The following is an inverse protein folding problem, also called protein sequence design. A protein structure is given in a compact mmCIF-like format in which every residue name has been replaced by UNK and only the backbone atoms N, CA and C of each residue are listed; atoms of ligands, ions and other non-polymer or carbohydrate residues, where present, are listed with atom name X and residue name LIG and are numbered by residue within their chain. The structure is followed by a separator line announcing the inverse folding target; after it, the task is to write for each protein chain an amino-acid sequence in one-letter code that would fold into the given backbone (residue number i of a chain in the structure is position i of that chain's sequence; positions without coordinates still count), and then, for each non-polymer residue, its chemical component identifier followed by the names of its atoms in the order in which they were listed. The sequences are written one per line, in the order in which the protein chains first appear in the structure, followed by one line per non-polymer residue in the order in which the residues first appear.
data_IF_032687119714
#
_entry.id   IF_032687119714
#
_cell.length_a   1.000
_cell.length_b   1.000
_cell.length_c   1.000
_cell.angle_alpha   90.00
_cell.angle_beta   90.00
_cell.angle_gamma   90.00
#
_symmetry.space_group_name_H-M   'P 1'
#
loop_
_entity.id
_entity.type
_entity.pdbx_description
1 polymer ?
#
# COMPACT_ATOMS: atom_id res chain seq x y z
N UNK A 1 -14.92 -33.96 3.24
CA UNK A 1 -14.12 -33.38 2.24
C UNK A 1 -12.54 -32.85 2.72
N UNK A 2 -11.57 -33.29 2.15
CA UNK A 2 -10.35 -32.79 2.11
C UNK A 2 -9.88 -31.47 1.85
N UNK A 3 -9.39 -30.76 2.59
CA UNK A 3 -8.94 -29.05 2.59
C UNK A 3 -7.94 -29.13 0.79
N UNK A 4 -8.44 -28.28 0.41
CA UNK A 4 -7.86 -27.99 -1.12
C UNK A 4 -6.12 -28.09 -0.91
N UNK A 5 -5.48 -28.25 -1.59
CA UNK A 5 -4.03 -28.23 -1.39
C UNK A 5 -3.18 -27.35 -2.22
N UNK A 6 -3.18 -25.83 -1.43
CA UNK A 6 -2.54 -24.71 -2.14
C UNK A 6 -1.37 -24.45 -2.12
N UNK A 7 -0.21 -25.38 -1.52
CA UNK A 7 1.05 -25.13 -1.50
C UNK A 7 1.98 -25.65 -3.72
N UNK A 8 2.64 -24.42 -3.43
CA UNK A 8 3.44 -24.52 -4.44
C UNK A 8 3.74 -22.31 -5.18
N UNK A 9 4.55 -22.71 -6.42
CA UNK A 9 4.63 -20.88 -6.80
C UNK A 9 3.18 -21.06 -8.11
N UNK A 10 3.01 -19.94 -7.94
CA UNK A 10 1.54 -19.23 -8.45
C UNK A 10 1.88 -17.83 -9.00
N UNK A 11 1.72 -17.85 -10.32
CA UNK A 11 2.17 -16.78 -11.37
C UNK A 11 1.14 -16.28 -12.31
N UNK A 12 1.31 -14.93 -12.45
CA UNK A 12 0.26 -14.16 -13.04
C UNK A 12 1.06 -12.93 -14.00
N UNK A 13 0.91 -13.42 -14.78
CA UNK A 13 1.61 -12.38 -16.27
C UNK A 13 0.87 -12.01 -17.36
N UNK A 14 0.92 -10.33 -17.03
CA UNK A 14 0.59 -9.82 -18.46
C UNK A 14 1.51 -8.57 -18.63
N UNK A 15 1.28 -7.63 -20.01
CA UNK A 15 2.31 -6.88 -21.04
C UNK A 15 2.77 -6.27 -19.62
N UNK A 16 4.16 -6.14 -19.40
CA UNK A 16 4.52 -5.07 -18.39
C UNK A 16 4.44 -5.44 -17.41
N UNK A 17 4.00 -6.49 -16.78
CA UNK A 17 3.39 -6.87 -15.46
C UNK A 17 4.02 -8.51 -14.96
N UNK A 18 4.36 -8.72 -13.73
CA UNK A 18 4.64 -9.98 -13.21
C UNK A 18 4.13 -9.91 -12.09
N UNK A 19 3.35 -11.28 -11.58
CA UNK A 19 3.06 -10.72 -10.09
C UNK A 19 3.22 -12.62 -9.99
N UNK A 20 3.76 -13.14 -8.23
CA UNK A 20 3.80 -14.43 -7.95
C UNK A 20 3.33 -14.72 -6.35
N UNK A 21 2.52 -15.65 -5.98
CA UNK A 21 2.75 -16.30 -4.84
C UNK A 21 3.74 -17.18 -4.95
N UNK A 22 4.29 -17.76 -3.40
CA UNK A 22 4.49 -19.16 -3.05
C UNK A 22 4.05 -19.18 -1.76
N UNK A 23 3.52 -20.69 -1.85
CA UNK A 23 2.57 -20.89 -0.92
C UNK A 23 3.27 -21.96 0.16
N UNK A 24 4.11 -22.23 1.06
CA UNK A 24 4.66 -23.06 2.20
C UNK A 24 3.63 -24.36 2.87
N UNK A 25 4.12 -24.85 3.05
CA UNK A 25 3.27 -26.21 3.95
C UNK A 25 3.18 -25.74 5.26
N UNK A 26 3.53 -24.66 6.11
CA UNK A 26 3.42 -24.09 7.01
C UNK A 26 2.33 -23.35 7.52
N UNK A 27 1.98 -22.85 5.92
CA UNK A 27 0.96 -21.86 5.88
C UNK A 27 1.19 -20.22 5.82
N UNK A 28 2.60 -20.64 5.10
CA UNK A 28 3.38 -19.11 4.93
C UNK A 28 3.11 -18.33 3.48
N UNK A 29 3.40 -17.74 3.03
CA UNK A 29 3.62 -17.06 1.99
C UNK A 29 4.05 -16.16 1.61
N UNK A 30 5.12 -16.21 0.12
CA UNK A 30 5.63 -15.23 -0.26
C UNK A 30 4.84 -14.42 -1.20
N UNK A 31 4.95 -13.05 -1.58
CA UNK A 31 4.32 -12.16 -2.68
C UNK A 31 5.52 -11.45 -3.28
N UNK A 32 5.63 -11.16 -4.80
CA UNK A 32 6.16 -10.74 -5.50
C UNK A 32 5.60 -9.97 -6.91
N UNK A 33 5.53 -8.61 -6.79
CA UNK A 33 4.53 -7.89 -8.11
C UNK A 33 5.91 -6.66 -8.39
N UNK A 34 5.81 -7.05 -9.74
CA UNK A 34 6.26 -5.64 -10.65
C UNK A 34 5.46 -5.64 -11.34
N UNK A 35 5.79 -4.17 -11.52
CA UNK A 35 4.77 -3.32 -12.58
C UNK A 35 5.00 -1.71 -12.89
N UNK A 36 5.90 -1.54 -14.22
CA UNK A 36 6.34 -0.37 -14.58
C UNK A 36 7.60 -0.06 -13.67
N UNK A 37 7.11 1.16 -12.65
CA UNK A 37 7.96 1.82 -11.73
C UNK A 37 8.21 1.09 -10.21
N UNK A 38 7.17 0.09 -10.20
CA UNK A 38 6.77 -0.32 -9.17
C UNK A 38 7.04 -1.85 -8.96
N UNK A 39 8.07 -1.72 -7.67
CA UNK A 39 8.54 -3.27 -7.27
C UNK A 39 8.06 -3.66 -5.96
N UNK A 40 6.92 -4.74 -5.68
CA UNK A 40 6.47 -4.64 -3.96
C UNK A 40 6.50 -6.23 -4.23
N UNK A 41 6.62 -6.09 -3.06
CA UNK A 41 6.18 -7.54 -2.21
C UNK A 41 5.36 -7.62 -0.98
N UNK A 42 5.40 -9.06 -0.43
CA UNK A 42 4.78 -8.99 0.64
C UNK A 42 4.99 -10.80 1.12
N UNK A 43 5.42 -10.86 3.03
CA UNK A 43 4.42 -11.63 3.43
C UNK A 43 4.02 -12.02 4.50
N UNK A 44 3.21 -13.36 4.72
CA UNK A 44 2.58 -13.80 5.72
C UNK A 44 1.82 -14.85 6.05
N UNK A 45 0.84 -14.97 6.31
CA UNK A 45 -0.18 -16.13 6.64
C UNK A 45 -0.85 -16.19 5.55
N UNK A 46 -1.73 -17.85 5.79
CA UNK A 46 -3.09 -18.16 4.70
C UNK A 46 -3.64 -18.68 5.31
N UNK A 47 -4.70 -18.92 5.22
CA UNK A 47 -5.77 -19.88 5.74
C UNK A 47 -6.62 -19.95 4.66
N UNK A 48 -7.87 -21.07 4.64
CA UNK A 48 -8.07 -21.83 3.55
C UNK A 48 -9.81 -21.87 4.01
N UNK A 49 -10.57 -21.25 3.59
CA UNK A 49 -11.94 -21.76 3.82
C UNK A 49 -13.52 -21.87 2.85
N UNK A 50 -13.30 -23.28 2.78
CA UNK A 50 -14.30 -23.86 1.78
C UNK A 50 -13.17 -23.35 0.48
N UNK A 51 -14.02 -22.34 -0.43
CA UNK A 51 -13.27 -22.22 -1.59
C UNK A 51 -12.29 -21.08 -1.81
N UNK A 52 -11.92 -20.33 -0.38
CA UNK A 52 -11.75 -19.32 -0.43
C UNK A 52 -10.23 -19.41 0.62
N UNK A 53 -9.05 -18.93 -0.70
CA UNK A 53 -8.35 -18.46 0.35
C UNK A 53 -7.91 -17.47 0.78
N UNK A 54 -7.73 -17.27 2.24
CA UNK A 54 -7.52 -15.18 2.84
C UNK A 54 -5.97 -15.31 3.02
N UNK A 55 -5.48 -13.86 2.93
CA UNK A 55 -4.20 -13.75 3.31
C UNK A 55 -4.11 -12.64 4.48
N UNK A 56 -3.76 -13.31 5.17
CA UNK A 56 -2.59 -12.05 6.51
C UNK A 56 -1.28 -11.74 5.86
N UNK A 57 -1.28 -10.53 5.37
CA UNK A 57 0.12 -9.63 5.50
C UNK A 57 0.44 -9.58 6.67
N UNK A 58 2.26 -9.53 6.85
CA UNK A 58 2.86 -9.15 8.06
C UNK A 58 3.14 -7.55 7.70
N UNK A 59 2.89 -6.94 7.02
CA UNK A 59 2.73 -5.41 6.75
C UNK A 59 1.16 -4.80 7.70
N UNK A 60 1.92 -4.09 8.58
CA UNK A 60 1.06 -2.76 9.37
C UNK A 60 -0.16 -1.83 8.12
N UNK A 61 -0.89 -1.85 7.77
CA UNK A 61 -1.65 -0.92 6.95
C UNK A 61 -1.26 0.54 7.39
N UNK A 62 -1.04 1.77 6.56
CA UNK A 62 -0.73 2.86 6.75
C UNK A 62 0.39 3.17 7.76
N UNK A 63 1.07 2.59 8.04
CA UNK A 63 2.30 2.79 9.13
C UNK A 63 3.93 3.02 7.74
N UNK A 64 3.47 3.41 6.42
CA UNK A 64 4.41 3.45 5.73
C UNK A 64 5.63 4.61 5.70
N UNK A 65 4.78 5.70 6.65
CA UNK A 65 5.68 6.79 6.88
C UNK A 65 5.82 6.91 8.33
N UNK A 66 7.14 7.54 8.84
CA UNK A 66 7.19 7.92 10.46
C UNK A 66 7.24 9.17 10.30
N UNK A 67 6.89 9.98 11.07
CA UNK A 67 6.73 11.41 11.58
C UNK A 67 8.89 11.40 12.36
N UNK A 68 9.36 12.27 11.48
CA UNK A 68 10.65 12.61 12.63
C UNK A 68 10.68 13.28 13.64
N UNK A 69 9.50 14.63 12.44
CA UNK A 69 9.47 15.92 13.59
C UNK A 69 8.54 16.52 13.03
N UNK A 70 7.74 17.37 14.55
CA UNK A 70 6.68 17.90 13.83
C UNK A 70 6.74 19.37 14.64
N UNK A 71 6.30 20.64 14.24
CA UNK A 71 5.88 21.90 14.91
C UNK A 71 5.36 22.44 14.34
N UNK A 72 4.72 24.06 15.48
CA UNK A 72 3.99 24.58 14.22
C UNK A 72 4.93 26.17 13.95
N UNK A 73 4.76 26.22 12.55
CA UNK A 73 5.39 27.33 12.23
C UNK A 73 4.83 28.06 10.67
N UNK A 74 5.09 29.51 10.67
CA UNK A 74 4.20 29.90 9.94
C UNK A 74 2.55 30.10 9.86
N UNK A 75 2.36 29.94 8.67
CA UNK A 75 0.88 29.54 7.89
C UNK A 75 0.83 28.33 7.61
N UNK A 76 -0.41 28.29 7.44
CA UNK A 76 -0.84 26.89 5.95
C UNK A 76 -0.26 25.96 6.92
N UNK A 77 -0.26 24.51 6.05
CA UNK A 77 0.46 23.22 6.08
C UNK A 77 1.17 22.86 5.30
N UNK A 78 2.31 22.56 6.04
CA UNK A 78 3.58 21.66 5.19
C UNK A 78 3.97 20.33 5.70
N UNK A 79 4.03 19.77 4.95
CA UNK A 79 4.69 18.40 4.89
C UNK A 79 6.05 18.21 3.77
N UNK A 80 7.31 17.91 4.61
CA UNK A 80 8.40 17.98 3.75
C UNK A 80 8.75 16.42 4.30
N UNK A 81 8.91 15.48 3.26
CA UNK A 81 9.08 14.12 2.67
C UNK A 81 10.64 13.56 2.83
N UNK A 82 11.03 13.02 3.47
CA UNK A 82 11.94 12.04 3.17
C UNK A 82 12.30 10.82 2.53
N UNK A 83 13.13 10.27 1.57
CA UNK A 83 13.44 9.18 0.61
C UNK A 83 14.40 8.60 1.35
N UNK A 84 14.78 7.40 0.96
CA UNK A 84 16.22 7.00 0.36
C UNK A 84 16.45 6.91 -0.90
N UNK A 85 15.79 7.61 -1.78
CA UNK A 85 15.70 7.84 -3.59
C UNK A 85 14.89 8.70 -3.73
N UNK A 86 15.70 9.68 -3.62
CA UNK A 86 14.96 11.01 -3.91
C UNK A 86 14.03 10.66 -5.38
N UNK A 87 14.28 10.15 -6.25
CA UNK A 87 12.88 10.10 -7.34
C UNK A 87 11.34 9.68 -6.29
N UNK A 88 11.53 9.44 -5.58
CA UNK A 88 10.01 9.11 -4.88
C UNK A 88 9.64 10.41 -4.41
N UNK A 89 10.41 11.27 -4.09
CA UNK A 89 10.12 12.71 -3.54
C UNK A 89 9.05 13.85 -4.44
N UNK A 90 8.90 13.37 -5.70
CA UNK A 90 8.19 13.78 -6.44
C UNK A 90 6.32 13.40 -6.84
N UNK A 91 6.52 11.80 -5.94
CA UNK A 91 5.20 11.21 -5.76
C UNK A 91 4.63 11.05 -5.14
N UNK A 92 5.11 12.35 -3.69
CA UNK A 92 4.32 12.26 -2.41
C UNK A 92 3.07 12.59 -2.44
N UNK A 93 2.05 12.55 -1.78
CA UNK A 93 1.28 13.26 -2.43
C UNK A 93 0.03 13.76 -0.44
N UNK A 94 -0.08 14.65 0.17
CA UNK A 94 -0.78 15.16 0.91
C UNK A 94 -2.36 14.72 1.38
N UNK A 95 -3.27 13.91 0.90
CA UNK A 95 -4.67 13.73 1.37
C UNK A 95 -5.02 14.65 2.85
N UNK A 96 -5.71 15.42 2.44
CA UNK A 96 -6.11 16.40 3.34
C UNK A 96 -7.12 16.52 3.32
N UNK A 97 -8.30 16.00 4.93
CA UNK A 97 -9.86 16.70 5.29
C UNK A 97 -9.80 17.97 6.05
N UNK A 98 -11.33 18.12 5.56
CA UNK A 98 -11.63 19.55 6.08
C UNK A 98 -13.26 19.17 6.29
N UNK A 99 -13.83 19.00 7.46
CA UNK A 99 -14.94 18.29 7.43
C UNK A 99 -15.09 17.14 6.80
N UNK A 100 -16.13 17.04 6.09
CA UNK A 100 -16.80 15.84 4.47
C UNK A 100 -15.77 16.34 3.44
N UNK A 101 -15.04 17.30 3.39
CA UNK A 101 -14.11 17.79 2.22
C UNK A 101 -12.63 16.75 2.40
N UNK A 102 -12.64 16.38 0.93
CA UNK A 102 -11.26 15.66 0.81
C UNK A 102 -10.49 16.40 -0.29
N UNK A 103 -9.41 16.68 0.20
CA UNK A 103 -8.52 17.72 -1.07
C UNK A 103 -7.77 17.04 -1.49
N UNK A 104 -6.40 17.22 -1.87
CA UNK A 104 -5.14 16.24 -2.35
C UNK A 104 -4.16 17.51 -3.16
N UNK A 105 -3.03 17.57 -2.28
CA UNK A 105 -1.96 18.40 -2.60
C UNK A 105 -0.85 17.83 -2.89
N UNK A 106 0.16 17.66 -4.29
CA UNK A 106 0.79 17.13 -4.15
C UNK A 106 2.26 17.67 -3.48
N UNK A 107 3.57 16.57 -3.52
CA UNK A 107 5.17 17.78 -3.63
C UNK A 107 5.33 18.17 -4.97
N UNK A 108 6.43 18.95 -4.03
CA UNK A 108 7.45 19.44 -5.49
C UNK A 108 8.41 18.51 -5.69
N UNK A 109 9.26 18.94 -6.37
CA UNK A 109 10.78 18.06 -6.75
C UNK A 109 11.32 17.70 -5.23
N UNK A 110 11.41 18.35 -4.52
CA UNK A 110 12.02 18.05 -3.32
C UNK A 110 11.20 17.98 -1.97
N UNK A 111 10.29 17.09 -2.70
CA UNK A 111 9.27 16.39 -1.54
C UNK A 111 8.31 17.40 -0.28
N UNK A 112 8.63 18.84 -0.81
CA UNK A 112 7.35 19.68 -0.08
C UNK A 112 5.80 19.68 -0.60
N UNK A 113 5.20 19.16 0.35
CA UNK A 113 3.82 19.66 0.26
C UNK A 113 3.73 20.48 0.84
N UNK A 114 2.42 21.93 0.01
CA UNK A 114 2.73 22.71 0.58
C UNK A 114 1.04 22.71 0.89
N UNK A 115 0.64 23.02 1.48
CA UNK A 115 -1.00 23.58 2.40
C UNK A 115 -1.58 24.65 2.48
N UNK A 116 -1.90 25.56 0.98
CA UNK A 116 -2.74 27.05 1.81
C UNK A 116 -3.91 27.29 1.77
N UNK A 117 -3.88 25.97 3.32
CA UNK A 117 -5.49 26.45 3.74
C UNK A 117 -5.09 26.53 5.49
N UNK A 118 -6.15 27.76 6.16
CA UNK A 118 -6.38 27.81 7.28
C UNK A 118 -6.00 26.98 8.45
N UNK A 119 -7.13 25.48 8.19
CA UNK A 119 -7.39 24.55 8.86
C UNK A 119 -7.71 23.46 8.25
N UNK A 120 -6.89 22.79 9.29
CA UNK A 120 -6.75 21.01 8.25
C UNK A 120 -7.65 20.20 9.51
N UNK A 121 -8.46 19.57 9.28
CA UNK A 121 -8.85 18.18 10.44
C UNK A 121 -7.85 17.30 10.54
N UNK A 122 -7.70 16.48 9.37
CA UNK A 122 -6.69 15.08 9.39
C UNK A 122 -5.85 15.64 8.27
N UNK A 123 -4.41 14.94 7.99
CA UNK A 123 -3.95 14.84 7.25
C UNK A 123 -3.33 13.76 6.96
N UNK A 124 -3.35 13.06 5.77
CA UNK A 124 -2.46 11.86 5.48
C UNK A 124 -1.53 12.09 4.10
N UNK A 125 -0.56 11.25 4.19
CA UNK A 125 0.78 10.92 3.61
C UNK A 125 0.53 9.27 2.71
N UNK A 126 0.60 9.49 1.26
CA UNK A 126 1.11 8.41 0.84
C UNK A 126 2.32 9.00 -0.18
N UNK A 127 2.59 7.64 -0.88
CA UNK A 127 3.59 7.63 -2.65
C UNK A 127 2.75 6.91 -3.39
N UNK A 128 2.19 7.49 -4.35
CA UNK A 128 1.65 7.29 -5.81
C UNK A 128 2.56 6.34 -6.60
N UNK A 129 3.13 6.06 -6.53
CA UNK A 129 3.93 4.53 -7.30
C UNK A 129 4.05 3.83 -6.41
N UNK A 130 3.10 3.85 -5.00
CA UNK A 130 3.47 2.48 -3.58
C UNK A 130 1.63 2.87 -3.67
N UNK A 131 0.59 3.11 -4.54
CA UNK A 131 -0.55 3.21 -3.64
C UNK A 131 -0.89 1.76 -2.97
N UNK A 132 -1.30 2.58 -1.40
CA UNK A 132 -1.67 1.30 -0.58
C UNK A 132 -2.37 2.70 0.48
N UNK A 133 -2.92 1.83 1.52
CA UNK A 133 -3.59 2.78 2.99
C UNK A 133 -2.91 4.02 3.12
N UNK A 134 -2.73 5.19 3.24
CA UNK A 134 -2.31 6.70 3.42
C UNK A 134 -1.81 6.38 4.97
N UNK A 135 -0.76 7.09 5.52
CA UNK A 135 -0.39 7.01 6.98
C UNK A 135 -1.04 8.45 7.40
N UNK A 136 -1.28 8.45 8.49
CA UNK A 136 -1.70 9.68 9.03
C UNK A 136 -0.89 10.05 9.77
N UNK A 137 -0.61 11.50 9.47
CA UNK A 137 0.66 12.91 10.15
C UNK A 137 -0.50 13.66 10.76
N UNK A 138 -1.39 14.31 10.85
CA UNK A 138 -1.74 15.13 11.52
C UNK A 138 -3.52 14.54 11.53
N UNK A 139 -3.94 14.30 12.94
CA UNK A 139 -5.57 13.88 13.46
C UNK A 139 -5.87 15.48 14.01
N UNK A 140 -7.25 15.67 14.29
CA UNK A 140 -7.88 16.90 14.80
C UNK A 140 -7.70 17.23 16.42
N UNK A 141 -6.66 16.69 16.99
CA UNK A 141 -6.41 17.06 18.00
C UNK A 141 -4.44 17.49 18.29
N UNK A 142 -4.21 17.20 17.24
CA UNK A 142 -2.70 18.07 16.74
C UNK A 142 -3.09 19.37 15.80
N UNK A 143 -2.00 20.12 16.93
CA UNK A 143 -1.68 21.37 16.65
C UNK A 143 -0.69 21.27 15.79
N UNK A 144 0.15 20.92 15.42
CA UNK A 144 0.69 21.44 14.59
C UNK A 144 0.82 21.70 12.98
N UNK A 145 1.54 22.34 12.41
CA UNK A 145 1.57 22.69 11.14
C UNK A 145 2.30 22.28 9.82
N UNK A 146 3.97 21.91 10.30
CA UNK A 146 4.77 21.43 9.86
C UNK A 146 5.10 19.94 10.73
N UNK A 147 5.27 18.84 9.57
CA UNK A 147 5.81 17.95 10.05
C UNK A 147 6.96 17.35 9.02
N UNK A 148 8.12 16.70 9.28
CA UNK A 148 8.70 16.16 8.54
C UNK A 148 8.39 14.75 8.87
N UNK A 149 8.10 13.82 7.68
CA UNK A 149 7.93 12.45 7.70
C UNK A 149 9.21 11.69 6.87
N UNK A 150 9.26 10.28 6.96
CA UNK A 150 10.35 9.68 6.07
C UNK A 150 9.42 8.50 5.98
N UNK A 151 9.58 8.11 4.37
CA UNK A 151 8.88 7.04 4.02
C UNK A 151 9.99 5.71 4.43
N UNK A 152 9.30 5.05 4.72
CA UNK A 152 9.37 3.74 5.30
C UNK A 152 9.69 2.27 4.00
N UNK A 153 10.34 1.52 4.52
CA UNK A 153 10.56 0.29 2.75
C UNK A 153 9.34 -0.97 3.63
N UNK A 154 8.64 -0.42 3.93
CA UNK A 154 7.21 -1.01 4.08
C UNK A 154 6.02 -0.76 3.18
N UNK A 155 6.78 0.74 2.71
CA UNK A 155 5.78 0.88 1.50
C UNK A 155 5.99 0.40 0.41
N UNK A 156 6.95 -0.06 0.03
CA UNK A 156 6.96 -1.30 -0.95
C UNK A 156 6.71 -3.07 -0.63
N UNK A 157 5.77 -3.00 0.47
CA UNK A 157 5.16 -4.26 1.09
C UNK A 157 3.50 -4.28 0.30
N UNK A 158 3.06 -4.96 0.02
CA UNK A 158 1.57 -4.92 -0.44
C UNK A 158 0.87 -5.86 0.78
N UNK A 159 -0.36 -4.67 1.44
CA UNK A 159 -1.59 -5.33 2.35
C UNK A 159 -2.65 -6.02 1.39
N UNK A 160 -2.52 -7.67 1.73
CA UNK A 160 -4.18 -8.37 1.05
C UNK A 160 -5.25 -8.07 2.35
N UNK A 161 -5.10 -7.09 3.19
CA UNK A 161 -6.41 -7.26 3.67
C UNK A 161 -7.28 -6.23 2.83
N UNK A 162 -8.51 -7.40 3.04
CA UNK A 162 -9.87 -7.28 1.81
C UNK A 162 -9.54 -8.03 0.72
N UNK A 163 -8.62 -8.35 0.48
CA UNK A 163 -8.63 -9.18 -0.77
C UNK A 163 -8.75 -10.89 -0.19
N UNK A 164 -9.89 -11.06 -0.84
CA UNK A 164 -10.26 -13.03 -0.66
C UNK A 164 -9.43 -13.83 -2.12
N UNK A 165 -8.82 -14.43 -2.14
CA UNK A 165 -8.92 -15.46 -3.18
C UNK A 165 -9.92 -16.11 -3.66
N UNK A 166 -10.03 -16.56 -4.23
CA UNK A 166 -10.64 -17.94 -4.92
C UNK A 166 -10.60 -18.90 -5.56
N UNK A 167 -10.17 -20.56 -5.09
CA UNK A 167 -9.53 -21.44 -5.83
C UNK A 167 -10.46 -21.92 -6.27
N UNK A 168 -9.91 -22.07 -7.87
CA UNK A 168 -10.71 -22.33 -8.92
C UNK A 168 -10.81 -23.99 -8.84
N UNK A 169 -9.34 -24.64 -9.30
CA UNK A 169 -9.07 -26.09 -8.92
C UNK A 169 -7.65 -25.95 -8.39
N UNK A 170 -7.37 -26.99 -8.40
CA UNK A 170 -5.39 -27.36 -7.40
C UNK A 170 -4.30 -26.65 -8.42
N UNK A 171 -4.36 -25.70 -9.33
CA UNK A 171 -3.35 -25.15 -10.23
C UNK A 171 -3.95 -23.75 -10.17
N UNK A 172 -5.14 -23.08 -10.17
CA UNK A 172 -5.46 -21.63 -10.10
C UNK A 172 -6.29 -21.34 -9.27
N UNK A 173 -5.87 -19.92 -8.85
CA UNK A 173 -6.34 -19.24 -7.66
C UNK A 173 -7.06 -18.02 -8.86
N UNK A 174 -7.92 -17.07 -8.44
CA UNK A 174 -8.41 -16.10 -8.64
C UNK A 174 -8.67 -14.90 -7.84
N UNK A 175 -8.30 -13.27 -8.20
CA UNK A 175 -9.21 -12.44 -7.49
C UNK A 175 -9.90 -11.21 -7.89
N UNK A 176 -10.56 -10.81 -7.85
CA UNK A 176 -11.29 -9.42 -8.15
C UNK A 176 -10.51 -8.36 -7.83
N UNK A 177 -10.51 -7.44 -9.28
CA UNK A 177 -10.11 -6.15 -9.62
C UNK A 177 -9.79 -5.30 -7.67
N UNK A 178 -8.11 -4.84 -7.65
CA UNK A 178 -7.83 -4.26 -6.40
C UNK A 178 -7.25 -3.30 -6.68
N UNK A 179 -6.94 -2.64 -5.06
CA UNK A 179 -6.28 -1.46 -5.16
C UNK A 179 -4.98 -1.43 -5.65
N UNK A 180 -4.08 -2.47 -6.19
CA UNK A 180 -2.87 -2.25 -6.92
C UNK A 180 -2.87 -3.02 -8.50
N UNK A 181 -4.08 -3.83 -8.30
CA UNK A 181 -4.10 -4.36 -9.53
C UNK A 181 -5.70 -4.21 -10.07
N UNK A 182 -5.58 -3.05 -10.66
CA UNK A 182 -7.60 -2.29 -10.90
C UNK A 182 -7.62 -2.68 -12.35
N UNK A 183 -8.17 -4.53 -12.51
CA UNK A 183 -8.19 -4.43 -14.19
C UNK A 183 -9.02 -6.06 -13.62
N UNK A 184 -10.02 -6.69 -14.61
CA UNK A 184 -10.41 -8.04 -14.44
C UNK A 184 -9.56 -9.03 -15.01
N UNK A 185 -10.01 -10.01 -14.79
CA UNK A 185 -9.35 -11.53 -15.22
C UNK A 185 -7.95 -11.84 -14.46
N UNK A 186 -7.94 -11.36 -13.14
CA UNK A 186 -6.80 -11.88 -12.91
C UNK A 186 -6.85 -13.26 -12.15
N UNK A 187 -6.09 -13.83 -12.77
CA UNK A 187 -5.74 -15.51 -12.55
C UNK A 187 -4.72 -15.92 -12.45
N UNK A 188 -3.55 -16.41 -11.33
CA UNK A 188 -2.67 -17.23 -11.15
C UNK A 188 -2.72 -18.42 -11.53
N UNK A 189 -1.70 -18.73 -12.34
CA UNK A 189 -1.63 -20.38 -12.37
C UNK A 189 -0.29 -21.05 -12.16
N UNK A 190 -0.47 -21.98 -11.09
CA UNK A 190 0.53 -22.83 -10.61
C UNK A 190 1.51 -22.99 -11.72
N UNK A 191 2.77 -22.44 -11.43
CA UNK A 191 4.00 -23.38 -12.22
C UNK A 191 4.54 -24.80 -12.43
#
# INVERSE_FOLDING_TARGET
MAQPKIQGEYVFRRQEMVSAFNFTEDGKFQFFYSYGAADRNATGSFTIEGDTLKLKSDKVPGTDFKIEQQSKSGSGYQIICKAPNPHLLSYMEGLVFVGDQKLSFESDKNGVVKIDLPHCDKIYVRNRIFPDIPTLVKDEHNTNNRFEVMILESVLQVSFQGIDFKILDENTISCYPNYFMPFEGIEFHKD
#
